data_IF_521977104956
#
_entry.id   IF_521977104956
#
_cell.length_a   1.000
_cell.length_b   1.000
_cell.length_c   1.000
_cell.angle_alpha   90.00
_cell.angle_beta   90.00
_cell.angle_gamma   90.00
#
_symmetry.space_group_name_H-M   'P 1'
#
loop_
_entity.id
_entity.type
_entity.pdbx_description
1 polymer ?
#
# COMPACT_ATOMS: atom_id res chain seq x y z
N UNK A 1 0.35 8.02 13.49
CA UNK A 1 0.71 6.66 13.20
C UNK A 1 -0.44 5.87 14.45
N UNK A 2 -1.44 6.23 15.56
CA UNK A 2 -2.13 5.39 15.59
C UNK A 2 -3.15 4.28 14.44
N UNK A 3 -3.41 5.06 13.97
CA UNK A 3 -3.84 4.41 12.78
C UNK A 3 -2.83 3.05 12.00
N UNK A 4 -1.69 3.35 11.89
CA UNK A 4 -0.82 1.99 11.59
C UNK A 4 -1.15 0.93 12.55
N UNK A 5 -0.38 1.29 13.83
CA UNK A 5 -0.79 0.50 15.22
C UNK A 5 -2.72 -0.15 14.93
N UNK A 6 -3.78 0.01 14.84
CA UNK A 6 -4.96 -0.07 14.40
C UNK A 6 -4.76 -0.87 13.14
N UNK A 7 -4.27 -1.13 12.09
CA UNK A 7 -4.11 -1.51 11.30
C UNK A 7 -3.57 -3.14 11.47
N UNK A 8 -2.42 -3.04 12.38
CA UNK A 8 -1.46 -4.14 12.67
C UNK A 8 -2.84 -5.05 13.52
N UNK A 9 -2.81 -4.33 14.51
CA UNK A 9 -4.40 -5.00 15.12
C UNK A 9 -5.11 -5.70 14.99
N UNK A 10 -5.84 -5.16 13.84
CA UNK A 10 -6.92 -5.40 13.06
C UNK A 10 -6.56 -6.80 12.52
N UNK A 11 -5.28 -6.48 11.45
CA UNK A 11 -4.65 -8.03 10.33
C UNK A 11 -4.18 -8.83 11.81
N UNK A 12 -3.77 -8.76 12.70
CA UNK A 12 -3.02 -9.86 13.20
C UNK A 12 -4.21 -11.08 14.02
N UNK A 13 -5.21 -10.35 13.59
CA UNK A 13 -6.53 -10.86 14.08
C UNK A 13 -6.59 -12.20 13.61
N UNK A 14 -6.41 -12.28 12.03
CA UNK A 14 -6.77 -13.70 11.33
C UNK A 14 -5.35 -13.64 10.20
N UNK A 15 -4.10 -12.61 10.23
CA UNK A 15 -2.76 -13.03 9.34
C UNK A 15 -1.60 -13.82 10.34
N UNK A 16 -1.03 -14.96 9.85
CA UNK A 16 -0.35 -15.21 10.92
C UNK A 16 1.18 -14.06 10.92
N UNK A 17 2.08 -14.54 12.16
CA UNK A 17 2.88 -13.32 12.59
C UNK A 17 4.14 -13.05 11.95
N UNK A 18 4.16 -13.92 10.98
CA UNK A 18 4.81 -13.06 9.69
C UNK A 18 4.59 -12.45 8.90
N UNK A 19 3.57 -12.55 8.40
CA UNK A 19 2.39 -11.91 7.28
C UNK A 19 2.44 -10.42 8.32
N UNK A 20 2.03 -10.66 9.20
CA UNK A 20 1.56 -9.13 10.02
C UNK A 20 2.99 -8.30 9.89
N UNK A 21 4.16 -9.30 10.02
CA UNK A 21 5.54 -8.48 10.06
C UNK A 21 5.79 -8.01 8.37
N UNK A 22 5.21 -8.26 7.45
CA UNK A 22 5.58 -8.27 6.11
C UNK A 22 4.52 -7.07 6.13
N UNK A 23 3.54 -6.73 6.84
CA UNK A 23 2.83 -5.71 6.95
C UNK A 23 3.14 -4.60 7.49
N UNK A 24 3.93 -4.78 8.47
CA UNK A 24 4.34 -3.40 9.02
C UNK A 24 5.56 -3.18 8.18
N UNK A 25 6.55 -4.03 7.41
CA UNK A 25 7.64 -3.79 6.69
C UNK A 25 6.97 -2.68 5.19
N UNK A 26 6.14 -3.13 5.36
CA UNK A 26 4.73 -1.94 3.86
C UNK A 26 4.48 -1.10 4.52
N UNK A 27 4.61 -0.87 5.78
CA UNK A 27 3.87 0.37 6.24
C UNK A 27 5.16 1.46 6.27
N UNK A 28 6.31 0.80 6.78
CA UNK A 28 7.76 1.62 6.84
C UNK A 28 8.00 1.78 5.07
N UNK A 29 8.43 0.81 4.30
CA UNK A 29 8.42 1.35 3.32
C UNK A 29 7.79 2.30 2.30
N UNK A 30 6.46 1.95 2.64
CA UNK A 30 5.65 3.10 2.04
C UNK A 30 6.14 4.89 2.61
N UNK A 31 5.93 4.49 3.68
CA UNK A 31 6.47 5.52 4.88
C UNK A 31 7.67 6.90 4.52
N UNK A 32 8.84 5.88 4.03
CA UNK A 32 10.29 6.61 3.75
C UNK A 32 10.22 6.41 2.15
N UNK A 33 9.05 5.97 1.28
CA UNK A 33 9.06 6.04 -0.07
C UNK A 33 8.13 7.51 -0.30
N UNK A 34 7.30 7.43 0.81
CA UNK A 34 6.71 9.09 0.55
C UNK A 34 7.11 10.20 1.50
N UNK A 35 8.33 9.83 1.53
CA UNK A 35 8.84 11.02 2.88
C UNK A 35 8.69 12.55 1.83
N UNK A 36 8.35 13.24 2.46
CA UNK A 36 7.99 14.80 2.70
C UNK A 36 7.16 14.99 1.32
N UNK A 37 6.28 13.81 1.08
CA UNK A 37 4.84 14.17 0.63
C UNK A 37 4.13 14.42 1.45
N UNK A 38 2.56 15.83 1.08
CA UNK A 38 2.14 15.78 2.36
C UNK A 38 0.51 15.76 1.53
N UNK A 39 -0.50 15.59 1.95
CA UNK A 39 -1.51 15.59 1.43
C UNK A 39 -2.49 16.80 1.42
N UNK A 40 -3.53 17.23 0.60
CA UNK A 40 -4.13 17.81 0.81
C UNK A 40 -4.82 19.00 2.22
N UNK A 41 -5.26 17.76 3.11
CA UNK A 41 -5.58 17.98 4.17
C UNK A 41 -4.46 18.77 5.08
N UNK A 42 -2.81 18.31 4.49
CA UNK A 42 -1.75 18.72 5.60
C UNK A 42 -1.27 17.68 6.43
N UNK A 43 -1.67 16.52 6.07
CA UNK A 43 -1.22 15.25 6.70
C UNK A 43 -0.30 14.41 6.06
N UNK A 44 0.98 13.87 6.55
CA UNK A 44 2.29 13.03 6.31
C UNK A 44 1.31 11.87 4.74
N UNK A 45 1.56 11.84 3.33
CA UNK A 45 0.98 10.86 2.08
C UNK A 45 0.77 9.56 2.47
N UNK A 46 1.76 8.98 3.80
CA UNK A 46 1.01 7.72 4.38
C UNK A 46 0.23 7.46 4.86
N UNK A 47 -0.30 7.84 5.18
CA UNK A 47 -1.92 8.15 5.98
C UNK A 47 -2.78 7.39 5.24
N UNK A 48 -2.42 8.02 4.12
CA UNK A 48 -3.92 7.28 2.78
C UNK A 48 -3.64 6.02 2.86
N UNK A 49 -2.16 5.62 2.59
CA UNK A 49 -2.32 4.30 1.98
C UNK A 49 -2.28 3.08 3.16
N UNK A 50 -2.53 3.64 4.38
CA UNK A 50 -2.72 2.85 5.49
C UNK A 50 -4.39 3.22 5.65
N UNK A 51 -5.07 4.44 5.52
CA UNK A 51 -6.27 4.43 5.21
C UNK A 51 -7.33 3.11 4.39
N UNK A 52 -6.46 3.00 3.11
CA UNK A 52 -6.88 2.22 2.07
C UNK A 52 -7.16 0.66 2.92
N UNK A 53 -5.60 0.89 3.38
CA UNK A 53 -5.79 -0.78 3.60
C UNK A 53 -6.80 -1.43 4.96
N UNK A 54 -6.69 -0.35 5.82
CA UNK A 54 -7.56 -0.22 7.10
C UNK A 54 -9.67 -1.12 6.15
N UNK A 55 -9.56 0.22 5.26
CA UNK A 55 -10.75 -0.08 4.27
C UNK A 55 -11.11 -1.69 3.98
N UNK A 56 -9.88 -2.46 3.52
CA UNK A 56 -10.03 -3.47 3.33
C UNK A 56 -10.24 -4.76 3.78
N UNK A 57 -9.38 -4.51 4.88
CA UNK A 57 -8.92 -5.37 6.17
C UNK A 57 -10.44 -6.40 6.70
N UNK A 58 -11.52 -5.51 6.88
CA UNK A 58 -12.64 -6.42 7.11
C UNK A 58 -12.95 -7.75 6.04
N UNK A 59 -12.36 -7.50 4.68
CA UNK A 59 -12.63 -8.09 4.10
C UNK A 59 -11.79 -9.86 4.21
N UNK A 60 -10.63 -9.76 4.98
CA UNK A 60 -9.81 -10.89 5.64
C UNK A 60 -9.23 -11.34 4.10
N UNK A 61 -8.38 -10.38 3.34
CA UNK A 61 -7.58 -10.74 2.15
C UNK A 61 -6.65 -11.38 2.76
N UNK A 62 -5.88 -11.66 1.65
CA UNK A 62 -4.52 -12.13 2.13
C UNK A 62 -2.94 -11.19 2.67
N UNK A 63 -2.42 -11.74 2.63
CA UNK A 63 -0.97 -10.80 3.09
C UNK A 63 -0.65 -9.78 1.33
N UNK A 64 -0.94 -10.66 0.53
CA UNK A 64 -0.47 -9.82 -0.44
C UNK A 64 -1.39 -8.45 -0.89
N UNK A 65 -2.30 -9.27 -0.35
CA UNK A 65 -3.83 -7.83 -0.81
C UNK A 65 -3.61 -6.88 0.40
N UNK A 66 -2.90 -7.16 0.94
CA UNK A 66 -3.26 -5.67 1.96
C UNK A 66 -1.42 -5.14 1.94
N UNK A 67 -0.63 -5.58 1.66
CA UNK A 67 0.68 -4.80 1.10
C UNK A 67 0.62 -4.80 -0.12
N UNK A 68 -0.36 -4.75 -0.85
CA UNK A 68 -0.24 -3.80 -2.25
C UNK A 68 -0.99 -3.00 -2.09
N UNK A 69 -2.21 -3.14 -1.11
CA UNK A 69 -3.12 -1.56 -0.97
C UNK A 69 -2.12 -0.43 0.05
N UNK A 70 -1.06 -0.76 0.72
CA UNK A 70 0.20 0.29 1.12
C UNK A 70 1.16 0.91 0.39
N UNK A 71 1.29 -0.14 -0.88
CA UNK A 71 2.14 0.30 -1.85
C UNK A 71 1.43 0.60 -3.02
N UNK A 72 0.31 0.67 -3.18
CA UNK A 72 -0.08 0.58 -4.71
C UNK A 72 0.35 2.22 -5.13
N UNK A 73 0.54 3.53 -4.16
CA UNK A 73 0.82 5.23 -4.78
C UNK A 73 2.18 4.82 -5.10
N UNK A 74 2.77 3.99 -4.93
CA UNK A 74 4.72 4.09 -4.52
C UNK A 74 5.33 3.75 -5.30
N UNK A 75 4.80 3.07 -6.81
CA UNK A 75 5.44 2.97 -8.17
C UNK A 75 4.80 4.38 -8.67
N UNK A 76 3.85 5.18 -8.78
CA UNK A 76 3.13 6.05 -9.22
C UNK A 76 3.71 7.64 -8.54
N UNK A 77 4.10 7.62 -7.49
CA UNK A 77 4.16 9.29 -7.22
C UNK A 77 5.54 9.14 -6.28
N UNK A 78 6.52 8.24 -6.46
CA UNK A 78 7.66 8.12 -6.29
C UNK A 78 8.89 7.71 -7.61
N UNK A 79 10.34 7.32 -6.93
CA UNK A 79 11.16 6.82 -7.35
C UNK A 79 11.79 5.30 -7.44
N UNK A 80 10.44 4.71 -6.91
CA UNK A 80 10.60 3.13 -6.66
C UNK A 80 10.05 2.37 -7.56
N UNK A 81 10.68 1.26 -8.03
CA UNK A 81 10.40 0.44 -9.53
C UNK A 81 9.35 -0.87 -8.64
N UNK A 82 8.62 -1.86 -9.36
CA UNK A 82 7.83 -2.56 -9.35
C UNK A 82 8.82 -3.68 -8.67
N UNK A 83 9.96 -3.77 -9.77
CA UNK A 83 11.43 -4.67 -9.39
C UNK A 83 11.62 -4.61 -8.60
N UNK A 84 11.67 -3.32 -7.33
CA UNK A 84 12.18 -3.38 -6.38
C UNK A 84 11.29 -4.01 -5.38
N UNK A 85 10.17 -3.36 -5.58
CA UNK A 85 8.53 -4.03 -4.66
C UNK A 85 8.82 -5.63 -4.59
N UNK A 86 8.88 -6.20 -6.27
CA UNK A 86 9.54 -8.23 -6.23
C UNK A 86 10.38 -8.53 -5.54
N UNK A 87 11.55 -7.51 -5.29
CA UNK A 87 12.40 -8.57 -4.70
C UNK A 87 12.20 -8.30 -3.19
N UNK A 88 11.62 -7.12 -2.60
CA UNK A 88 11.64 -6.62 -1.16
C UNK A 88 10.04 -7.81 -0.61
N UNK A 89 9.05 -7.94 -1.82
CA UNK A 89 7.97 -8.17 -0.99
C UNK A 89 7.39 -9.64 -2.00
N UNK A 90 7.95 -9.98 -3.18
CA UNK A 90 7.93 -11.14 -3.61
C UNK A 90 6.89 -10.53 -5.19
N UNK A 91 6.87 -11.27 -5.86
CA UNK A 91 6.64 -10.88 -7.32
C UNK A 91 5.19 -11.18 -7.11
N UNK A 92 4.21 -11.36 -6.23
CA UNK A 92 2.56 -11.86 -6.51
C UNK A 92 2.37 -9.52 -5.73
N UNK A 93 2.95 -9.35 -4.85
CA UNK A 93 2.74 -8.11 -4.58
C UNK A 93 3.05 -7.09 -5.73
N UNK A 94 4.01 -7.40 -6.41
CA UNK A 94 4.64 -6.41 -7.47
C UNK A 94 3.53 -6.10 -8.73
N UNK A 95 3.19 -7.74 -9.12
CA UNK A 95 1.98 -8.07 -10.11
C UNK A 95 1.06 -6.92 -9.69
N UNK A 96 0.12 -7.07 -8.49
CA UNK A 96 -0.93 -6.54 -7.75
C UNK A 96 -0.71 -4.97 -7.77
N UNK A 97 0.39 -4.07 -7.37
CA UNK A 97 0.64 -2.63 -7.31
C UNK A 97 1.04 -2.39 -9.25
N UNK A 98 1.07 -3.11 -9.78
CA UNK A 98 1.47 -2.52 -11.09
C UNK A 98 0.37 -3.04 -11.98
N UNK A 99 -0.42 -3.68 -11.78
CA UNK A 99 -2.42 -3.79 -12.18
C UNK A 99 -2.89 -2.70 -11.40
N UNK A 100 -2.90 -2.47 -10.10
CA UNK A 100 -3.46 -0.81 -9.76
C UNK A 100 -3.42 0.23 -10.59
N UNK A 101 -1.58 0.51 -10.61
CA UNK A 101 -1.40 1.87 -10.97
C UNK A 101 -1.87 1.94 -12.82
N UNK A 102 -1.72 1.01 -13.33
CA UNK A 102 -2.65 0.59 -14.99
C UNK A 102 -3.58 0.91 -14.74
N UNK A 103 -4.46 0.80 -13.71
CA UNK A 103 -6.25 0.89 -13.93
C UNK A 103 -6.51 2.07 -13.57
N UNK A 104 -5.46 2.93 -13.01
CA UNK A 104 -5.97 4.44 -12.80
C UNK A 104 -5.65 5.06 -13.95
N UNK A 105 -4.74 5.28 -14.72
CA UNK A 105 -4.12 5.53 -15.85
C UNK A 105 -5.27 4.89 -17.21
N UNK A 106 -5.97 3.97 -17.25
CA UNK A 106 -7.02 3.87 -17.88
C UNK A 106 -8.34 4.61 -17.70
N UNK A 107 -8.60 4.98 -16.56
CA UNK A 107 -9.73 5.46 -16.01
C UNK A 107 -9.26 7.12 -16.38
N UNK A 108 -8.43 7.76 -16.47
CA UNK A 108 -8.01 9.24 -16.75
C UNK A 108 -7.71 9.24 -18.62
N UNK A 109 -8.02 7.85 -19.27
CA UNK A 109 -7.78 7.73 -20.60
C UNK A 109 -9.42 8.14 -20.88
N UNK A 110 -10.28 7.70 -20.31
CA UNK A 110 -11.50 7.83 -20.65
C UNK A 110 -12.30 9.16 -20.36
N UNK A 111 -11.98 10.06 -19.82
CA UNK A 111 -12.29 11.29 -19.65
C UNK A 111 -10.99 12.43 -20.25
N UNK A 112 -11.51 12.33 -21.77
CA UNK A 112 -10.87 13.19 -22.72
C UNK A 112 -12.06 13.25 -23.28
N UNK A 113 -13.14 14.62 -23.07
CA UNK A 113 -14.02 15.77 -24.08
C UNK A 113 -15.19 16.15 -23.30
#
# INVERSE_FOLDING_TARGET
MADAELLIEEVSTYLKPHDVESVREAIEFSRVAHQGQIRHSGDPYVTHPIAVARLITPLHLDVQSIVAALLHDVVEDTAITSAQIAEKFGQPVADLVDGLSKLEKIQFETHED
#
